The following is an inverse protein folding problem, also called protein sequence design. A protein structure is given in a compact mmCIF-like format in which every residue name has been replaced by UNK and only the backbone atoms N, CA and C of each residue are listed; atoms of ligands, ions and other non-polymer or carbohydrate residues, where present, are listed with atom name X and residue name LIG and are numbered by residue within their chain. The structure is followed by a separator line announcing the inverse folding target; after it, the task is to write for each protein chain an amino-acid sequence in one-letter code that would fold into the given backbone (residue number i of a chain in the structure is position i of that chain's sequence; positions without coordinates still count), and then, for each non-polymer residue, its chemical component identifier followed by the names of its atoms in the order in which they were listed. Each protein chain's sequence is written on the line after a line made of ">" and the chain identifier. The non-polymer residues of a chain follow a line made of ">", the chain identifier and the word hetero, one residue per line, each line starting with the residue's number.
data_IF_331765940370
#
_entry.id   IF_331765940370
#
_cell.length_a   1.000
_cell.length_b   1.000
_cell.length_c   1.000
_cell.angle_alpha   90.00
_cell.angle_beta   90.00
_cell.angle_gamma   90.00
#
_symmetry.space_group_name_H-M   'P 1'
#
loop_
_entity.id
_entity.type
_entity.pdbx_description
1 polymer ?
#
# COMPACT_ATOMS: atom_id res chain seq x y z
N UNK A 1 13.90 21.33 4.80
CA UNK A 1 13.50 20.73 6.26
C UNK A 1 12.11 19.92 6.30
N UNK A 2 10.80 20.29 5.41
CA UNK A 2 9.81 19.00 5.19
C UNK A 2 10.04 18.03 4.31
N UNK A 3 11.03 18.01 3.38
CA UNK A 3 11.12 16.41 2.67
C UNK A 3 12.19 15.82 3.66
N UNK A 4 12.91 16.10 4.34
CA UNK A 4 13.51 15.14 4.92
C UNK A 4 12.81 14.97 6.30
N UNK A 5 12.25 15.79 6.82
CA UNK A 5 11.02 15.06 7.73
C UNK A 5 10.43 13.83 7.38
N UNK A 6 9.41 13.83 6.04
CA UNK A 6 8.70 12.79 5.65
C UNK A 6 9.72 11.38 5.24
N UNK A 7 10.76 11.58 5.18
CA UNK A 7 11.53 10.49 4.98
C UNK A 7 12.14 10.01 6.33
N UNK A 8 12.04 10.61 7.21
CA UNK A 8 12.23 10.22 8.76
C UNK A 8 11.41 10.00 9.45
N UNK A 9 10.05 9.99 9.26
CA UNK A 9 8.85 9.73 9.96
C UNK A 9 8.30 8.54 8.99
N UNK A 10 8.78 8.04 7.26
CA UNK A 10 9.01 6.79 7.43
C UNK A 10 9.61 5.99 7.81
N UNK A 11 11.14 6.23 7.69
CA UNK A 11 12.10 5.37 8.81
C UNK A 11 11.45 5.26 10.06
N UNK A 12 10.80 5.94 10.68
CA UNK A 12 10.30 5.60 11.94
C UNK A 12 9.23 4.35 11.92
N UNK A 13 8.31 4.57 10.86
CA UNK A 13 7.27 4.08 10.81
C UNK A 13 7.73 2.53 10.23
N UNK A 14 8.68 2.51 9.38
CA UNK A 14 9.72 1.22 9.07
C UNK A 14 10.24 0.52 10.02
N UNK A 15 10.92 1.05 11.03
CA UNK A 15 11.38 0.41 12.39
C UNK A 15 10.03 -0.02 13.25
N UNK A 16 8.83 1.00 13.39
CA UNK A 16 7.62 0.45 13.76
C UNK A 16 7.40 -0.96 13.63
N UNK A 17 7.19 -1.22 11.45
CA UNK A 17 6.69 -2.23 11.55
C UNK A 17 7.44 -3.63 12.48
N UNK A 18 8.50 -3.59 12.67
CA UNK A 18 9.22 -4.69 12.93
C UNK A 18 9.10 -5.32 14.01
N UNK A 19 8.09 -4.07 15.50
CA UNK A 19 7.56 -4.25 15.96
C UNK A 19 6.65 -4.60 16.24
N UNK A 20 5.75 -4.14 15.53
CA UNK A 20 3.96 -3.92 15.51
C UNK A 20 3.24 -3.98 14.31
N UNK A 21 4.18 -4.40 13.09
CA UNK A 21 3.04 -4.31 12.05
C UNK A 21 2.99 -5.64 11.54
N UNK A 22 2.19 -5.79 10.48
CA UNK A 22 1.06 -7.05 9.83
C UNK A 22 2.48 -8.30 9.86
N UNK A 23 3.32 -8.96 10.56
CA UNK A 23 3.87 -9.26 10.20
C UNK A 23 3.33 -11.34 10.62
N UNK A 24 3.83 -12.05 9.51
CA UNK A 24 3.24 -13.18 9.02
C UNK A 24 2.82 -13.99 10.63
N UNK A 25 4.08 -14.35 11.81
CA UNK A 25 2.89 -14.92 12.63
C UNK A 25 2.83 -13.87 13.67
N UNK A 26 1.30 -14.09 14.44
CA UNK A 26 1.35 -13.35 15.63
C UNK A 26 0.26 -12.17 15.38
N UNK A 27 -1.04 -12.77 15.10
CA UNK A 27 -1.58 -11.32 14.97
C UNK A 27 -2.37 -11.09 16.54
N UNK A 28 -2.04 -9.79 16.71
CA UNK A 28 -2.61 -9.39 17.76
C UNK A 28 -3.95 -9.16 18.11
N UNK A 29 -4.73 -9.42 16.77
CA UNK A 29 -6.12 -8.67 16.67
C UNK A 29 -7.25 -9.63 17.95
N UNK A 30 -6.79 -10.67 17.87
CA UNK A 30 -7.76 -11.83 18.73
C UNK A 30 -7.52 -10.87 20.76
N UNK A 31 -6.50 -10.95 20.81
CA UNK A 31 -5.72 -10.62 22.33
C UNK A 31 -6.13 -9.21 22.79
N UNK A 32 -5.97 -8.06 21.38
CA UNK A 32 -6.50 -7.09 22.30
C UNK A 32 -7.53 -6.91 22.09
N UNK A 33 -8.14 -7.36 21.15
CA UNK A 33 -10.30 -7.15 21.34
C UNK A 33 -10.52 -7.75 22.72
N UNK A 34 -9.82 -9.21 22.79
CA UNK A 34 -10.47 -9.75 24.55
C UNK A 34 -9.82 -9.27 25.45
N UNK A 35 -8.68 -8.98 25.44
CA UNK A 35 -8.04 -8.34 26.96
C UNK A 35 -7.38 -7.25 26.77
N UNK A 36 -7.39 -6.65 25.80
CA UNK A 36 -6.85 -4.56 25.85
C UNK A 36 -5.23 -4.94 25.70
N UNK A 37 -4.89 -3.58 25.49
CA UNK A 37 -3.17 -3.30 24.99
C UNK A 37 -2.50 -4.43 26.32
N UNK A 38 -2.52 -4.06 27.54
CA UNK A 38 -1.87 -4.68 28.27
C UNK A 38 -1.56 -6.00 28.36
N UNK A 39 -2.54 -7.19 27.37
CA UNK A 39 -2.15 -8.21 27.55
C UNK A 39 -1.01 -8.56 26.37
N UNK A 40 -0.27 -7.98 25.84
CA UNK A 40 0.06 -7.31 24.39
C UNK A 40 1.84 -7.83 24.76
N UNK A 41 2.40 -7.86 23.99
CA UNK A 41 4.07 -7.89 24.40
C UNK A 41 4.61 -6.36 24.54
N UNK A 42 5.19 -5.86 25.09
CA UNK A 42 6.04 -4.61 25.25
C UNK A 42 6.64 -4.36 24.25
N UNK A 43 7.14 -4.73 23.39
CA UNK A 43 7.53 -4.57 21.99
C UNK A 43 6.36 -4.31 21.22
N UNK A 44 5.71 -4.96 21.26
CA UNK A 44 4.28 -4.26 20.35
C UNK A 44 3.80 -3.01 21.21
N UNK A 45 3.84 -3.02 22.14
CA UNK A 45 3.37 -1.74 22.56
C UNK A 45 4.16 -0.59 22.54
N UNK A 46 5.31 -0.92 22.31
CA UNK A 46 6.44 0.24 21.97
C UNK A 46 6.50 0.11 20.37
N UNK A 47 6.35 -0.57 19.33
CA UNK A 47 6.15 -0.53 18.07
C UNK A 47 4.43 -0.01 17.60
N UNK A 48 3.49 0.15 18.55
CA UNK A 48 2.02 0.35 18.15
C UNK A 48 2.47 2.22 18.45
N UNK A 49 3.21 2.57 19.42
CA UNK A 49 3.69 3.89 20.11
C UNK A 49 4.61 4.38 18.80
N UNK A 50 5.24 4.09 18.21
CA UNK A 50 6.26 4.35 17.32
C UNK A 50 5.02 4.39 16.14
N UNK A 51 4.54 3.51 15.79
CA UNK A 51 3.36 4.02 14.62
C UNK A 51 2.84 5.08 14.69
N UNK A 52 2.20 5.28 16.01
CA UNK A 52 1.00 6.02 16.03
C UNK A 52 1.93 7.59 16.07
N UNK A 53 3.57 7.65 16.68
CA UNK A 53 3.87 8.85 16.27
C UNK A 53 4.13 9.14 15.27
N UNK A 54 4.80 8.13 14.32
CA UNK A 54 5.32 8.37 13.14
C UNK A 54 4.53 8.89 12.00
N UNK A 55 3.16 7.95 12.46
CA UNK A 55 1.85 8.46 11.57
C UNK A 55 1.89 10.16 11.52
N UNK A 56 1.44 10.68 13.03
CA UNK A 56 1.35 11.67 13.20
C UNK A 56 2.19 12.61 12.94
N UNK A 57 3.54 12.48 12.85
CA UNK A 57 4.74 13.55 12.06
C UNK A 57 4.47 13.43 11.07
N UNK A 58 4.30 12.34 10.32
CA UNK A 58 4.30 12.43 8.90
C UNK A 58 2.70 13.55 8.19
N UNK A 59 1.86 12.90 8.79
CA UNK A 59 0.42 13.91 8.60
C UNK A 59 0.82 14.89 8.90
N UNK A 60 1.10 15.46 9.44
CA UNK A 60 1.44 16.75 10.37
C UNK A 60 2.56 17.62 9.03
N UNK A 61 3.62 16.42 9.09
CA UNK A 61 4.64 17.28 7.55
C UNK A 61 3.96 17.32 6.38
N UNK A 62 2.76 16.57 5.98
CA UNK A 62 2.75 16.46 5.12
C UNK A 62 1.33 17.70 4.80
N UNK A 63 0.40 18.28 6.05
CA UNK A 63 -0.19 19.32 5.84
C UNK A 63 0.41 20.07 6.22
N UNK A 64 1.90 20.50 6.60
CA UNK A 64 2.54 21.94 6.78
C UNK A 64 3.36 21.90 5.13
N UNK A 65 2.92 20.69 4.52
CA UNK A 65 3.78 20.84 3.01
C UNK A 65 2.77 21.19 1.84
N UNK A 66 1.81 21.42 2.29
CA UNK A 66 0.23 21.74 1.21
C UNK A 66 0.31 23.16 1.49
N UNK A 67 1.35 23.85 2.32
CA UNK A 67 0.76 25.00 2.67
C UNK A 67 1.90 25.59 1.85
N UNK A 68 3.26 24.95 1.19
CA UNK A 68 4.44 25.72 0.60
C UNK A 68 3.88 25.77 -0.60
N UNK A 69 3.14 24.60 -1.40
CA UNK A 69 2.49 24.21 -2.62
C UNK A 69 1.39 25.12 -3.23
N UNK A 70 0.63 25.65 -2.24
CA UNK A 70 -0.44 26.19 -2.09
C UNK A 70 0.11 28.06 -2.16
N UNK A 71 1.28 28.21 -1.49
CA UNK A 71 1.21 29.44 -1.33
C UNK A 71 2.50 30.09 -2.89
N UNK A 72 3.06 28.94 -3.35
CA UNK A 72 3.53 29.06 -4.56
C UNK A 72 2.73 28.85 -5.60
N UNK A 73 1.27 28.84 -6.03
CA UNK A 73 0.51 28.87 -6.69
C UNK A 73 -0.37 30.13 -6.81
N UNK A 74 -0.21 30.85 -5.50
CA UNK A 74 -0.59 31.93 -5.17
C UNK A 74 0.19 33.59 -5.53
N UNK A 75 1.38 33.24 -5.58
CA UNK A 75 2.43 34.11 -6.21
C UNK A 75 2.13 34.49 -7.52
N UNK A 76 1.46 35.88 -8.06
CA UNK A 76 0.99 36.31 -9.18
C UNK A 76 2.29 36.64 -10.06
N UNK A 77 3.52 36.01 -10.21
CA UNK A 77 4.56 36.24 -11.39
C UNK A 77 4.75 34.62 -12.08
N UNK A 78 4.44 34.91 -13.30
CA UNK A 78 5.08 33.86 -14.60
C UNK A 78 3.69 32.92 -14.66
N UNK A 79 3.49 32.92 -15.92
CA UNK A 79 3.08 31.75 -16.83
C UNK A 79 3.02 30.20 -16.96
N UNK A 80 4.19 29.87 -16.15
CA UNK A 80 5.46 28.65 -16.42
C UNK A 80 5.68 28.14 -15.33
N UNK A 81 4.88 27.66 -13.86
CA UNK A 81 4.80 27.00 -13.04
C UNK A 81 4.64 25.88 -13.67
N UNK A 82 6.22 25.43 -14.02
CA UNK A 82 6.05 23.70 -14.50
C UNK A 82 5.77 23.05 -13.11
N UNK A 83 4.92 21.88 -12.71
CA UNK A 83 5.03 20.95 -11.68
C UNK A 83 6.17 20.58 -11.71
N UNK A 84 7.15 20.67 -9.91
CA UNK A 84 8.21 19.77 -9.81
C UNK A 84 7.79 18.27 -9.59
N UNK A 85 7.52 17.51 -11.02
CA UNK A 85 6.99 16.36 -10.93
C UNK A 85 7.93 15.60 -10.42
N UNK A 86 9.15 16.01 -10.89
CA UNK A 86 10.43 14.85 -10.46
C UNK A 86 10.77 14.88 -9.33
N UNK A 87 10.79 16.12 -8.80
CA UNK A 87 11.08 16.42 -7.28
C UNK A 87 10.44 15.78 -6.45
N UNK A 88 8.40 15.75 -6.80
CA UNK A 88 7.53 15.10 -6.20
C UNK A 88 7.52 13.53 -6.28
N UNK A 89 7.68 12.40 -7.36
CA UNK A 89 8.23 11.70 -7.67
C UNK A 89 9.51 11.26 -7.10
N UNK A 90 10.45 11.94 -6.48
CA UNK A 90 11.52 11.68 -5.77
C UNK A 90 11.33 11.75 -4.61
N UNK A 91 10.88 12.53 -3.81
CA UNK A 91 10.14 12.47 -2.34
C UNK A 91 9.57 11.06 -2.11
N UNK A 92 8.23 10.57 -3.04
CA UNK A 92 7.20 9.98 -2.68
C UNK A 92 8.27 8.40 -2.87
N UNK A 93 9.04 8.41 -3.73
CA UNK A 93 9.99 7.09 -4.26
C UNK A 93 11.03 7.06 -2.37
N UNK A 94 11.39 8.13 -1.97
CA UNK A 94 12.36 8.51 -1.06
C UNK A 94 11.43 7.66 0.50
N UNK A 95 10.35 8.32 0.40
CA UNK A 95 9.22 7.91 1.44
C UNK A 95 9.05 6.43 1.07
N UNK A 96 8.58 5.98 0.03
CA UNK A 96 8.61 4.24 -0.24
C UNK A 96 9.34 3.18 -0.02
N UNK A 97 10.61 3.64 -0.45
CA UNK A 97 11.84 2.59 -0.05
C UNK A 97 11.87 2.07 1.44
N UNK A 98 11.75 2.74 2.43
CA UNK A 98 11.73 2.26 3.48
C UNK A 98 10.71 1.39 3.93
N UNK A 99 9.51 1.90 3.80
CA UNK A 99 8.29 1.07 4.49
C UNK A 99 8.04 0.18 2.73
N UNK A 100 8.84 -0.02 2.30
CA UNK A 100 9.22 -1.05 1.11
C UNK A 100 9.55 -2.45 1.65
N UNK A 101 10.75 -2.43 2.54
CA UNK A 101 11.83 -3.07 3.04
C UNK A 101 11.38 -3.57 4.34
N UNK A 102 9.87 -2.76 5.19
CA UNK A 102 9.67 -3.22 6.44
C UNK A 102 8.73 -3.85 6.02
N UNK A 103 7.88 -4.87 7.12
CA UNK A 103 6.71 -5.74 6.82
C UNK A 103 5.74 -4.86 6.87
N UNK A 104 4.39 -5.09 5.93
CA UNK A 104 3.29 -4.39 6.03
C UNK A 104 3.06 -3.71 7.19
N UNK A 105 2.55 -2.33 6.86
CA UNK A 105 1.59 -1.97 8.28
C UNK A 105 0.21 -1.78 7.96
N UNK A 106 -0.10 -1.57 9.58
CA UNK A 106 -1.70 -0.99 9.31
C UNK A 106 -2.65 -2.14 9.47
N UNK A 107 -2.36 -3.40 8.39
CA UNK A 107 -3.19 -4.00 7.55
C UNK A 107 -2.49 -5.72 7.73
N UNK A 108 -3.21 -6.38 7.75
CA UNK A 108 -2.83 -7.87 6.82
C UNK A 108 -3.29 -8.76 6.19
N UNK A 109 -4.18 -7.49 5.11
CA UNK A 109 -5.11 -8.33 4.03
C UNK A 109 -4.48 -8.84 3.28
N UNK A 110 -2.95 -8.51 2.56
CA UNK A 110 -2.17 -8.28 1.74
C UNK A 110 -1.27 -10.11 1.85
N UNK A 111 -1.90 -10.83 3.22
CA UNK A 111 -1.81 -12.23 3.33
C UNK A 111 -3.30 -13.32 2.78
N UNK A 112 -4.30 -12.58 2.77
CA UNK A 112 -5.41 -12.85 2.17
C UNK A 112 -5.39 -12.96 0.42
N UNK A 113 -4.60 -12.07 0.09
CA UNK A 113 -4.40 -11.77 -1.08
C UNK A 113 -3.61 -12.88 -1.82
N UNK A 114 -2.35 -13.75 -1.12
CA UNK A 114 -1.95 -14.16 -1.21
C UNK A 114 -2.23 -15.93 -1.23
N UNK A 115 -3.56 -15.98 0.18
CA UNK A 115 -3.87 -17.28 -0.24
C UNK A 115 -4.80 -17.58 -1.33
N UNK A 116 -5.56 -16.18 -1.78
CA UNK A 116 -6.48 -16.21 -2.84
C UNK A 116 -6.10 -16.79 -3.66
N UNK A 117 -4.67 -16.02 -4.58
CA UNK A 117 -3.96 -16.87 -5.27
C UNK A 117 -3.69 -18.30 -5.41
N UNK A 118 -3.36 -18.41 -4.33
CA UNK A 118 -2.92 -19.67 -3.98
C UNK A 118 -3.93 -20.91 -4.31
N UNK A 119 -5.23 -20.74 -3.78
CA UNK A 119 -6.19 -21.73 -3.91
C UNK A 119 -6.61 -21.52 -5.21
N UNK A 120 -6.51 -20.52 -6.18
CA UNK A 120 -6.87 -20.26 -7.62
C UNK A 120 -5.57 -21.23 -8.51
N UNK A 121 -4.75 -20.93 -7.82
CA UNK A 121 -3.43 -22.20 -8.36
C UNK A 121 -3.63 -23.30 -8.10
N UNK A 122 -4.30 -23.80 -7.00
CA UNK A 122 -4.74 -24.91 -6.84
C UNK A 122 -5.94 -25.66 -7.78
N UNK A 123 -6.48 -24.82 -8.08
CA UNK A 123 -8.16 -24.87 -9.06
C UNK A 123 -9.23 -24.94 -8.35
N UNK A 124 -9.06 -23.96 -7.52
CA UNK A 124 -10.39 -24.34 -6.35
C UNK A 124 -10.78 -22.41 -6.87
N UNK A 125 -12.40 -22.70 -6.36
CA UNK A 125 -12.66 -21.18 -6.78
C UNK A 125 -12.59 -20.13 -5.66
N UNK A 126 -11.90 -18.96 -5.29
CA UNK A 126 -11.70 -18.64 -4.37
C UNK A 126 -13.05 -17.55 -4.24
N UNK A 127 -14.07 -17.45 -4.93
CA UNK A 127 -15.31 -17.29 -5.05
C UNK A 127 -16.77 -17.65 -4.29
N UNK A 128 -16.32 -18.78 -4.21
CA UNK A 128 -16.95 -20.39 -2.76
C UNK A 128 -16.30 -20.27 -1.87
N UNK A 129 -14.92 -19.94 -1.62
CA UNK A 129 -14.29 -20.55 -0.81
C UNK A 129 -13.33 -19.69 0.18
N UNK A 130 -13.52 -19.77 1.43
CA UNK A 130 -12.44 -19.39 2.05
C UNK A 130 -10.92 -19.89 2.53
N UNK A 131 -10.54 -18.77 2.91
CA UNK A 131 -8.74 -19.59 2.67
C UNK A 131 -8.41 -20.54 3.76
N UNK A 132 -9.58 -20.35 4.56
CA UNK A 132 -8.73 -21.72 5.40
C UNK A 132 -9.83 -22.33 5.07
N UNK A 133 -10.85 -22.73 4.10
CA UNK A 133 -11.72 -23.85 3.72
C UNK A 133 -11.12 -24.60 2.45
N UNK A 134 -10.09 -23.75 1.78
CA UNK A 134 -9.37 -23.94 0.75
C UNK A 134 -8.31 -24.59 0.99
N UNK A 135 -7.51 -24.64 2.49
CA UNK A 135 -6.83 -25.21 2.68
C UNK A 135 -5.28 -24.24 2.52
N UNK A 136 -5.38 -22.78 2.29
CA UNK A 136 -3.83 -22.22 1.90
C UNK A 136 -3.27 -22.26 3.25
N UNK A 137 -1.65 -22.81 2.60
CA UNK A 137 -0.79 -22.78 4.03
C UNK A 137 -0.71 -21.74 4.46
N UNK A 138 -0.83 -20.61 4.15
CA UNK A 138 -0.37 -19.33 4.81
C UNK A 138 -1.48 -19.00 6.05
N UNK A 139 -2.33 -19.69 5.58
CA UNK A 139 -4.20 -19.20 6.61
C UNK A 139 -3.58 -18.61 7.78
N UNK A 140 -2.79 -18.71 9.03
CA UNK A 140 -2.15 -18.35 9.83
C UNK A 140 -1.57 -17.13 10.03
N UNK A 141 -1.52 -16.73 8.72
CA UNK A 141 -0.50 -15.38 8.75
C UNK A 141 -2.45 -14.04 8.13
N UNK A 142 -3.43 -14.45 7.73
CA UNK A 142 -4.60 -13.63 7.17
C UNK A 142 -5.13 -14.00 8.53
N UNK A 143 -5.90 -12.25 9.02
CA UNK A 143 -6.89 -12.22 9.76
C UNK A 143 -7.73 -12.75 10.14
N UNK A 144 -7.90 -13.23 11.20
CA UNK A 144 -9.27 -14.58 11.25
C UNK A 144 -10.65 -14.13 11.18
N UNK A 145 -10.87 -12.82 10.91
CA UNK A 145 -11.92 -12.41 10.32
C UNK A 145 -12.01 -13.07 8.56
N UNK A 146 -11.37 -12.89 8.09
CA UNK A 146 -11.15 -13.55 6.63
C UNK A 146 -11.07 -15.33 6.39
N UNK A 147 -10.82 -15.92 7.75
CA UNK A 147 -10.57 -17.14 7.05
C UNK A 147 -11.36 -17.48 6.04
N UNK A 148 -12.99 -17.60 6.33
CA UNK A 148 -14.10 -18.13 5.98
C UNK A 148 -14.78 -17.36 4.95
N UNK A 149 -13.86 -16.15 4.45
CA UNK A 149 -14.90 -15.36 3.68
C UNK A 149 -14.17 -15.34 1.90
N UNK A 150 -15.37 -15.72 1.40
CA UNK A 150 -14.85 -15.93 -0.39
C UNK A 150 -14.37 -14.63 -0.59
N UNK A 151 -13.59 -14.58 -1.78
CA UNK A 151 -13.39 -13.45 -2.05
C UNK A 151 -14.25 -12.23 -2.71
N UNK A 152 -14.48 -11.11 -2.24
CA UNK A 152 -14.74 -10.27 -2.35
C UNK A 152 -14.70 -9.36 -3.94
N UNK A 153 -13.25 -9.38 -4.38
CA UNK A 153 -12.52 -8.70 -5.83
C UNK A 153 -12.41 -9.39 -6.76
N UNK A 154 -12.68 -8.19 -7.77
CA UNK A 154 -12.84 -8.83 -9.35
C UNK A 154 -11.84 -9.63 -9.65
N UNK A 155 -11.95 -10.35 -10.95
CA UNK A 155 -11.28 -11.68 -11.60
C UNK A 155 -9.67 -10.96 -11.51
N UNK A 156 -9.54 -9.90 -12.13
CA UNK A 156 -8.01 -9.21 -12.46
C UNK A 156 -7.54 -9.42 -11.04
N UNK A 157 -8.00 -9.20 -9.55
CA UNK A 157 -7.54 -9.08 -8.25
C UNK A 157 -6.94 -10.65 -8.31
N UNK A 158 -7.68 -11.76 -8.46
CA UNK A 158 -7.41 -13.05 -8.47
C UNK A 158 -6.50 -13.38 -9.11
N UNK A 159 -6.40 -12.89 -10.42
CA UNK A 159 -5.29 -13.23 -11.31
C UNK A 159 -4.05 -12.53 -10.93
N UNK A 160 -4.01 -11.28 -10.21
CA UNK A 160 -2.19 -10.63 -10.15
C UNK A 160 -2.21 -11.39 -8.39
N UNK A 161 -2.99 -11.60 -8.01
CA UNK A 161 -2.49 -12.70 -6.48
C UNK A 161 -2.37 -14.25 -7.07
N UNK A 162 -2.53 -14.79 -7.88
CA UNK A 162 -2.37 -16.10 -8.66
C UNK A 162 -1.08 -15.53 -8.78
N UNK A 163 -0.64 -14.69 -10.23
CA UNK A 163 0.67 -14.18 -10.53
C UNK A 163 1.60 -14.05 -9.34
N UNK A 164 1.19 -13.62 -8.21
CA UNK A 164 1.90 -12.79 -7.22
C UNK A 164 2.62 -14.52 -6.25
N UNK A 165 1.54 -15.72 -6.21
CA UNK A 165 1.75 -16.72 -5.56
C UNK A 165 2.78 -17.92 -6.53
N UNK A 166 2.22 -17.62 -8.02
CA UNK A 166 3.28 -18.25 -8.24
C UNK A 166 4.79 -18.13 -8.86
N UNK A 167 5.12 -16.76 -8.61
CA UNK A 167 6.53 -16.65 -8.85
C UNK A 167 6.71 -16.93 -7.62
N UNK A 168 6.16 -16.78 -6.35
CA UNK A 168 6.65 -17.09 -4.65
C UNK A 168 7.15 -18.73 -5.17
N UNK A 169 6.05 -19.64 -5.87
CA UNK A 169 6.73 -21.20 -6.15
C UNK A 169 7.44 -21.13 -6.76
N UNK A 170 7.77 -20.42 -8.47
CA UNK A 170 8.40 -20.69 -8.82
C UNK A 170 10.21 -20.32 -8.18
N UNK A 171 10.22 -19.40 -7.42
CA UNK A 171 11.41 -19.20 -6.72
C UNK A 171 12.50 -19.97 -5.61
N UNK A 172 11.04 -20.07 -5.16
CA UNK A 172 11.26 -21.11 -3.60
C UNK A 172 10.59 -22.66 -3.45
N UNK A 173 11.10 -23.35 -2.62
CA UNK A 173 10.60 -24.51 -2.22
C UNK A 173 9.79 -24.16 -0.98
N UNK A 174 10.75 -23.32 -0.25
CA UNK A 174 9.61 -23.00 1.06
C UNK A 174 8.40 -22.66 1.46
N UNK A 175 7.97 -23.19 1.94
CA UNK A 175 6.52 -22.27 2.18
C UNK A 175 6.62 -20.80 2.49
N UNK A 176 7.29 -20.39 3.73
CA UNK A 176 7.61 -19.58 4.53
C UNK A 176 8.22 -18.14 3.48
N UNK A 177 9.18 -18.54 2.82
CA UNK A 177 10.07 -17.60 1.71
C UNK A 177 9.21 -17.79 0.79
N UNK A 178 8.13 -18.32 0.19
CA UNK A 178 7.37 -17.85 -1.05
C UNK A 178 6.15 -17.27 -0.44
N UNK A 179 5.70 -17.33 0.41
CA UNK A 179 5.02 -15.72 1.30
C UNK A 179 5.67 -14.83 1.09
N UNK A 180 6.87 -14.51 1.38
CA UNK A 180 7.36 -13.71 1.62
C UNK A 180 7.75 -13.20 0.26
N UNK A 181 7.68 -13.58 -0.65
CA UNK A 181 8.04 -13.21 -2.09
C UNK A 181 6.53 -12.76 -2.74
N UNK A 182 5.51 -13.27 -2.58
CA UNK A 182 4.17 -13.41 -2.63
C UNK A 182 4.14 -12.14 -2.61
N UNK A 183 3.79 -11.60 -1.14
CA UNK A 183 3.95 -10.35 -0.36
C UNK A 183 4.72 -9.19 -1.68
N UNK A 184 5.88 -9.57 -1.16
CA UNK A 184 6.78 -8.69 -1.80
C UNK A 184 6.45 -8.33 -3.19
N UNK A 185 5.96 -9.27 -4.15
CA UNK A 185 5.48 -8.94 -5.39
C UNK A 185 4.13 -8.32 -5.67
N UNK A 186 3.10 -8.76 -4.27
CA UNK A 186 1.29 -7.79 -4.64
C UNK A 186 1.60 -6.42 -3.89
N UNK A 187 2.78 -6.19 -3.19
CA UNK A 187 3.39 -5.05 -2.72
C UNK A 187 4.13 -3.80 -4.27
N UNK A 188 4.53 -4.53 -4.57
CA UNK A 188 4.86 -3.92 -6.07
C UNK A 188 3.63 -4.05 -7.09
N UNK A 189 3.16 -4.25 -6.78
CA UNK A 189 1.88 -4.67 -8.31
C UNK A 189 1.15 -3.30 -7.05
N UNK A 190 0.96 -3.15 -6.39
CA UNK A 190 -0.09 -1.86 -5.61
C UNK A 190 1.41 -0.38 -5.72
N UNK A 191 2.44 -1.08 -5.87
CA UNK A 191 3.37 0.51 -6.03
C UNK A 191 2.69 0.82 -7.62
N UNK A 192 2.83 0.00 -8.74
CA UNK A 192 2.65 -0.14 -10.31
C UNK A 192 1.42 0.78 -9.95
N UNK A 193 0.09 0.61 -9.21
CA UNK A 193 -0.99 1.20 -9.02
C UNK A 193 -0.73 2.84 -8.52
N UNK A 194 -0.24 2.49 -7.56
CA UNK A 194 0.18 4.34 -7.60
C UNK A 194 0.84 4.90 -8.32
N UNK A 195 1.54 4.52 -9.27
CA UNK A 195 2.64 4.87 -10.11
C UNK A 195 1.06 5.76 -11.10
N UNK A 196 0.59 4.43 -11.41
CA UNK A 196 -0.65 5.33 -12.49
C UNK A 196 -1.64 6.21 -11.92
N UNK A 197 -1.61 6.06 -10.94
CA UNK A 197 -2.18 7.51 -10.11
C UNK A 197 -1.63 8.55 -10.26
N UNK A 198 -0.62 8.07 -10.17
CA UNK A 198 0.47 9.44 -10.40
C UNK A 198 0.54 9.87 -11.66
N UNK A 199 0.57 9.13 -12.64
CA UNK A 199 0.43 8.92 -14.33
C UNK A 199 -0.45 9.91 -14.95
N UNK A 200 -1.76 9.41 -14.47
CA UNK A 200 -3.05 10.24 -14.47
C UNK A 200 -3.72 11.57 -13.94
N UNK A 201 -3.08 11.63 -12.66
CA UNK A 201 -2.91 12.77 -11.82
C UNK A 201 -1.84 13.87 -12.93
N UNK A 202 -0.65 13.71 -13.04
CA UNK A 202 -0.26 14.79 -13.85
C UNK A 202 -0.33 14.75 -14.92
N UNK A 203 -1.81 14.04 -15.62
CA UNK A 203 -2.31 14.66 -16.91
C UNK A 203 -3.33 15.84 -16.65
N UNK A 204 -3.94 14.95 -15.42
CA UNK A 204 -5.33 15.32 -15.38
C UNK A 204 -5.20 16.95 -14.72
N UNK A 205 -4.36 16.71 -13.79
CA UNK A 205 -4.34 18.42 -12.29
C UNK A 205 -3.26 17.53 -12.02
N UNK A 206 -2.01 18.16 -12.32
CA UNK A 206 -0.24 18.00 -11.94
C UNK A 206 -0.37 18.87 -10.29
N UNK A 207 -1.18 20.17 -9.91
CA UNK A 207 -1.05 20.57 -8.84
C UNK A 207 -1.68 19.83 -7.93
N UNK A 208 -2.63 18.89 -8.27
CA UNK A 208 -3.07 17.86 -7.17
C UNK A 208 -2.44 16.46 -6.36
N UNK A 209 -1.25 17.02 -6.73
CA UNK A 209 -0.66 15.16 -6.74
C UNK A 209 -0.08 15.10 -5.24
N UNK A 210 0.40 16.71 -4.55
CA UNK A 210 0.69 16.71 -3.07
C UNK A 210 -0.70 16.57 -2.32
N UNK A 211 -1.82 16.60 -2.82
CA UNK A 211 -3.08 16.70 -1.72
C UNK A 211 -3.70 15.18 -2.32
N UNK A 212 -3.94 14.46 -3.44
CA UNK A 212 -4.09 13.34 -3.96
C UNK A 212 -3.57 12.13 -3.88
N UNK A 213 -2.37 12.33 -4.01
CA UNK A 213 -1.23 10.97 -4.29
C UNK A 213 -0.16 10.87 -2.94
N UNK A 214 0.58 12.28 -2.63
CA UNK A 214 2.32 12.22 -1.68
C UNK A 214 1.04 12.22 -0.24
N UNK A 215 0.20 11.20 0.00
CA UNK A 215 -0.40 11.69 1.66
C UNK A 215 0.16 10.42 2.45
N UNK A 216 0.03 10.50 3.88
CA UNK A 216 0.15 9.27 4.61
C UNK A 216 -0.62 8.18 4.15
N UNK A 217 -1.75 8.20 3.61
CA UNK A 217 -2.99 7.23 3.77
C UNK A 217 -1.94 6.48 2.46
N UNK A 218 -1.49 7.00 1.82
CA UNK A 218 -1.34 6.29 -0.14
C UNK A 218 0.26 5.45 0.79
N UNK A 219 0.94 6.42 1.43
CA UNK A 219 1.91 5.62 2.02
C UNK A 219 1.87 4.64 2.95
N UNK A 220 1.51 4.47 3.89
CA UNK A 220 1.02 2.96 5.15
C UNK A 220 0.51 2.24 4.36
N UNK A 221 -1.19 2.68 3.46
CA UNK A 221 -2.12 1.43 3.62
C UNK A 221 -1.69 1.04 1.82
N UNK A 222 -1.45 2.08 0.88
CA UNK A 222 -1.56 1.30 -0.55
C UNK A 222 0.05 1.07 -0.65
N UNK A 223 1.08 1.65 0.27
CA UNK A 223 2.57 1.05 -0.46
C UNK A 223 3.12 0.70 0.61
N UNK A 224 2.81 0.74 1.94
CA UNK A 224 3.50 -0.24 3.00
C UNK A 224 2.35 -1.47 2.94
N UNK A 225 1.56 -1.78 2.98
CA UNK A 225 0.10 -2.00 3.35
C UNK A 225 -0.12 -3.63 1.83
N UNK A 226 0.11 -2.96 0.85
CA UNK A 226 0.16 -3.65 -0.47
C UNK A 226 -1.24 -3.90 -1.09
N UNK A 227 -2.28 -2.63 -0.70
CA UNK A 227 -3.56 -2.94 -0.75
C UNK A 227 -4.34 -2.82 -2.08
N UNK A 228 -4.91 -3.48 -2.34
CA UNK A 228 -5.44 -3.71 -3.60
C UNK A 228 -6.30 -2.57 -4.83
N UNK A 229 -6.73 -2.03 -4.10
CA UNK A 229 -7.33 -0.38 -4.07
C UNK A 229 -6.15 0.19 -4.68
N UNK A 230 -5.12 0.18 -4.61
CA UNK A 230 -4.17 1.11 -5.30
C UNK A 230 -4.19 0.76 -6.99
N UNK A 231 -4.48 -0.45 -7.15
CA UNK A 231 -4.62 -0.68 -8.65
C UNK A 231 -6.15 -0.13 -9.17
N UNK A 232 -6.99 -0.57 -8.16
CA UNK A 232 -8.13 0.26 -8.40
C UNK A 232 -8.42 1.69 -9.39
N UNK A 233 -7.79 2.19 -8.00
CA UNK A 233 -7.79 3.54 -8.03
C UNK A 233 -6.74 4.17 -9.67
N UNK A 234 -5.36 2.84 -10.07
CA UNK A 234 -4.71 3.66 -10.77
C UNK A 234 -5.52 3.28 -11.92
N UNK A 235 -6.24 1.88 -12.23
CA UNK A 235 -6.63 2.21 -13.68
C UNK A 235 -7.71 2.87 -14.13
N UNK A 236 -8.60 2.81 -12.38
CA UNK A 236 -9.60 4.43 -12.78
C UNK A 236 -9.60 5.61 -13.13
N UNK A 237 -8.01 6.23 -12.59
CA UNK A 237 -7.40 7.98 -12.78
C UNK A 237 -6.81 7.75 -14.34
N UNK A 238 -5.97 6.34 -14.36
CA UNK A 238 -5.34 6.14 -15.90
C UNK A 238 -6.62 6.20 -16.80
N UNK A 239 -7.61 5.47 -16.79
CA UNK A 239 -8.38 5.55 -17.83
C UNK A 239 -8.99 6.72 -17.69
N UNK A 240 -9.38 7.50 -16.82
CA UNK A 240 -9.78 8.95 -16.86
C UNK A 240 -8.62 9.83 -17.55
N UNK A 241 -7.53 9.45 -17.52
CA UNK A 241 -6.32 10.50 -18.31
C UNK A 241 -6.36 9.80 -19.51
N UNK A 242 -6.48 8.53 -19.87
CA UNK A 242 -6.34 8.40 -21.07
C UNK A 242 -7.73 9.10 -21.88
N UNK A 243 -8.83 8.92 -21.79
CA UNK A 243 -10.21 9.47 -21.86
C UNK A 243 -9.57 11.09 -22.07
N UNK A 244 -9.38 11.61 -21.56
CA UNK A 244 -9.22 13.18 -21.72
C UNK A 244 -8.06 13.46 -22.30
N UNK A 245 -7.13 12.42 -22.82
CA UNK A 245 -6.53 13.10 -23.81
C UNK A 245 -6.70 12.90 -25.09
N UNK A 246 -8.02 11.23 -25.75
CA UNK A 246 -8.16 11.48 -27.02
C UNK A 246 -9.25 12.11 -27.42
N UNK A 247 -10.09 12.74 -26.44
CA UNK A 247 -10.76 13.61 -26.53
C UNK A 247 -10.08 15.18 -26.90
N UNK A 248 -9.23 15.46 -26.79
CA UNK A 248 -8.63 16.79 -26.94
C UNK A 248 -7.50 16.54 -28.65
N UNK A 249 -7.31 15.21 -29.33
CA UNK A 249 -7.23 14.72 -30.54
C UNK A 249 -8.29 15.26 -31.56
N UNK A 250 -9.42 15.10 -31.10
CA UNK A 250 -10.06 14.44 -32.18
C UNK A 250 -10.93 16.70 -32.30
N UNK A 251 -10.36 17.61 -31.98
CA UNK A 251 -10.65 19.32 -32.27
C UNK A 251 -9.28 19.92 -32.78
N UNK A 252 -8.13 18.91 -33.11
CA UNK A 252 -7.09 19.84 -34.17
C UNK A 252 -6.77 19.12 -35.60
#
# INVERSE_FOLDING_TARGET
>A
MARWGGVAAAVVLAAAAYLAGALPSGDPAPTLRLAGLGSTSTAFQVGLALWLAGTVAMAVLWWRGRQITDVAATTPQDSRHIPDLAGKAALGVAVAIPLLLAPPLASRDVYAYACQGDLWLAGLDPYELGVADGGCPWTPSVPALWWHTPAPYGPLAIVLSGAAAGIGRLLSGDTDTQLLIAVSVLRLIAVGGVALVAWGMARLRPGALWAGLLTPLVAIHAVSGGHNDAVVAGLVVGGLAFAASSRRADWL
#
